data_IF_790034664040
#
_entry.id   IF_790034664040
#
_cell.length_a   1.000
_cell.length_b   1.000
_cell.length_c   1.000
_cell.angle_alpha   90.00
_cell.angle_beta   90.00
_cell.angle_gamma   90.00
#
_symmetry.space_group_name_H-M   'P 1'
#
loop_
_entity.id
_entity.type
_entity.pdbx_description
1 polymer ?
#
# COMPACT_ATOMS: atom_id res chain seq x y z
N UNK A 1 11.65 -7.61 35.27
CA UNK A 1 11.75 -8.13 33.54
C UNK A 1 10.35 -7.91 32.56
N UNK A 2 10.10 -7.66 32.17
CA UNK A 2 8.70 -6.88 30.86
C UNK A 2 8.69 -7.91 30.37
N UNK A 3 7.57 -9.60 30.48
CA UNK A 3 7.16 -10.43 29.62
C UNK A 3 6.36 -10.51 28.76
N UNK A 4 6.92 -9.83 26.92
CA UNK A 4 5.69 -9.28 26.30
C UNK A 4 4.92 -10.75 25.42
N UNK A 5 3.28 -10.78 25.97
CA UNK A 5 2.91 -11.69 25.60
C UNK A 5 2.66 -11.67 24.05
N UNK A 6 3.10 -12.74 23.43
CA UNK A 6 2.88 -13.26 21.70
C UNK A 6 1.38 -12.45 21.47
N UNK A 7 0.33 -12.54 21.86
CA UNK A 7 -0.69 -11.92 21.18
C UNK A 7 -0.70 -10.41 20.76
N UNK A 8 0.66 -9.77 22.63
CA UNK A 8 0.35 -8.33 22.20
C UNK A 8 1.25 -7.89 21.78
N UNK A 9 2.47 -8.85 20.76
CA UNK A 9 3.87 -8.25 19.58
C UNK A 9 2.72 -8.53 18.52
N UNK A 10 2.12 -9.61 18.25
CA UNK A 10 1.27 -9.74 17.22
C UNK A 10 0.38 -8.93 16.50
N UNK A 11 -0.58 -7.84 17.64
CA UNK A 11 -1.66 -7.22 17.70
C UNK A 11 -0.72 -5.49 17.58
N UNK A 12 0.46 -5.04 18.18
CA UNK A 12 1.19 -4.17 17.49
C UNK A 12 1.66 -4.27 16.02
N UNK A 13 2.49 -5.60 15.81
CA UNK A 13 2.32 -5.55 14.43
C UNK A 13 1.29 -5.38 13.33
N UNK A 14 -0.09 -5.80 13.88
CA UNK A 14 -1.27 -5.50 12.75
C UNK A 14 -1.57 -4.01 12.96
N UNK A 15 -1.57 -3.63 14.11
CA UNK A 15 -1.90 -1.82 14.42
C UNK A 15 -0.67 -1.41 13.52
N UNK A 16 0.41 -1.33 13.10
CA UNK A 16 1.64 -0.58 12.06
C UNK A 16 1.25 -1.27 10.87
N UNK A 17 0.90 -2.63 10.35
CA UNK A 17 0.82 -2.59 9.19
C UNK A 17 -0.89 -1.88 8.79
N UNK A 18 -1.72 -2.03 9.72
CA UNK A 18 -2.82 -0.73 9.27
C UNK A 18 -2.62 0.49 9.30
N UNK A 19 -1.97 0.88 10.35
CA UNK A 19 -1.07 1.99 9.46
C UNK A 19 -0.44 2.84 7.80
N UNK A 20 0.15 1.90 8.31
CA UNK A 20 1.03 1.84 7.11
C UNK A 20 -0.31 1.45 5.80
N UNK A 21 -1.03 0.71 5.50
CA UNK A 21 -1.71 0.53 4.82
C UNK A 21 -2.85 2.10 4.49
N UNK A 22 -3.28 2.39 5.74
CA UNK A 22 -3.93 3.60 5.56
C UNK A 22 -3.28 5.07 5.07
N UNK A 23 -2.11 5.07 5.30
CA UNK A 23 -1.12 5.92 4.28
C UNK A 23 -0.88 5.91 3.12
N UNK A 24 -0.90 3.93 2.73
CA UNK A 24 -0.72 4.05 1.26
C UNK A 24 -2.12 4.27 0.13
N UNK A 25 -3.47 4.15 1.48
CA UNK A 25 -4.67 4.16 1.00
C UNK A 25 -4.66 5.89 0.69
N UNK A 26 -4.58 6.54 1.32
CA UNK A 26 -4.76 8.05 1.20
C UNK A 26 -3.50 8.57 0.44
N UNK A 27 -2.23 8.06 -0.18
CA UNK A 27 -1.44 8.42 -1.30
C UNK A 27 -2.42 7.96 -2.60
N UNK A 28 -3.07 6.97 -2.70
CA UNK A 28 -3.82 6.42 -3.96
C UNK A 28 -4.80 7.40 -4.25
N UNK A 29 -5.28 7.34 -2.81
CA UNK A 29 -6.79 8.72 -3.03
C UNK A 29 -6.19 10.30 -3.80
N UNK A 30 -5.34 10.81 -2.90
CA UNK A 30 -4.76 11.50 -3.46
C UNK A 30 -4.22 11.67 -4.71
N UNK A 31 -3.63 10.50 -5.50
CA UNK A 31 -3.90 10.25 -6.98
C UNK A 31 -5.06 10.35 -7.53
N UNK A 32 -5.93 9.48 -7.23
CA UNK A 32 -7.20 9.68 -7.84
C UNK A 32 -7.76 11.41 -7.78
N UNK A 33 -7.47 11.63 -6.84
CA UNK A 33 -8.29 13.65 -6.78
C UNK A 33 -7.68 14.01 -7.76
N UNK A 34 -6.10 14.07 -7.89
CA UNK A 34 -5.32 14.61 -8.22
C UNK A 34 -5.78 14.77 -10.04
N UNK A 35 -5.96 13.66 -10.53
CA UNK A 35 -5.93 13.46 -11.76
C UNK A 35 -7.80 13.30 -11.92
N UNK A 36 -8.43 12.91 -11.34
CA UNK A 36 -9.93 12.59 -11.36
C UNK A 36 -10.14 11.69 -12.17
N UNK A 37 -9.42 10.58 -12.38
CA UNK A 37 -9.56 9.39 -13.15
C UNK A 37 -9.25 8.04 -12.53
N UNK A 38 -9.55 7.09 -12.65
CA UNK A 38 -8.95 5.41 -12.02
C UNK A 38 -7.65 5.40 -12.75
N UNK A 39 -6.70 4.75 -11.69
CA UNK A 39 -5.54 3.85 -12.41
C UNK A 39 -5.38 3.48 -13.86
N UNK A 40 -6.55 3.10 -13.98
CA UNK A 40 -6.57 1.87 -15.47
C UNK A 40 -6.86 3.24 -16.70
N UNK A 41 -6.99 4.43 -16.07
CA UNK A 41 -8.12 5.54 -16.79
C UNK A 41 -6.58 6.32 -17.42
N UNK A 42 -5.89 6.21 -16.05
CA UNK A 42 -4.70 7.24 -16.09
C UNK A 42 -3.48 6.71 -16.45
N UNK A 43 -3.10 5.40 -16.49
CA UNK A 43 -2.52 4.31 -17.79
C UNK A 43 -2.30 4.64 -18.55
N UNK A 44 -3.71 4.23 -19.37
CA UNK A 44 -4.20 4.60 -20.66
C UNK A 44 -3.93 6.38 -21.31
N UNK A 45 -4.51 6.77 -20.36
CA UNK A 45 -3.89 8.24 -20.70
C UNK A 45 -2.44 9.10 -20.84
N UNK A 46 -1.48 8.09 -20.10
CA UNK A 46 -0.36 8.16 -19.94
C UNK A 46 0.58 7.44 -21.58
N UNK A 47 0.21 6.26 -22.29
CA UNK A 47 0.22 5.56 -23.02
C UNK A 47 -0.06 6.49 -24.33
N UNK A 48 -1.53 7.03 -24.14
CA UNK A 48 -2.13 7.60 -25.70
C UNK A 48 -1.32 9.23 -25.99
N UNK A 49 -0.90 9.97 -24.62
CA UNK A 49 -0.50 11.46 -25.10
C UNK A 49 1.28 11.43 -25.13
N UNK A 50 1.55 12.44 -25.50
CA UNK A 50 3.30 12.87 -25.62
C UNK A 50 3.71 12.68 -24.15
N UNK A 51 5.25 12.32 -23.79
CA UNK A 51 6.38 11.57 -23.23
C UNK A 51 5.81 12.64 -22.09
N UNK A 52 5.49 12.64 -20.91
CA UNK A 52 5.51 13.75 -20.09
C UNK A 52 6.13 13.08 -18.45
N UNK A 53 6.96 13.40 -18.47
CA UNK A 53 7.94 12.64 -17.56
C UNK A 53 7.40 12.63 -15.77
N UNK A 54 6.76 13.93 -15.59
CA UNK A 54 5.85 14.06 -14.59
C UNK A 54 4.78 13.39 -14.23
N UNK A 55 4.08 13.15 -15.53
CA UNK A 55 3.07 11.99 -15.01
C UNK A 55 3.64 10.76 -15.23
N UNK A 56 4.79 10.09 -15.85
CA UNK A 56 5.08 8.95 -15.73
C UNK A 56 5.81 8.70 -14.31
N UNK A 57 6.26 9.56 -13.77
CA UNK A 57 6.66 9.80 -12.26
C UNK A 57 5.41 9.50 -11.13
N UNK A 58 4.24 10.20 -11.21
CA UNK A 58 3.49 10.23 -10.43
C UNK A 58 2.91 8.52 -10.27
N UNK A 59 2.78 8.21 -12.20
CA UNK A 59 2.35 6.65 -12.23
C UNK A 59 3.41 5.37 -11.55
N UNK A 60 4.17 5.62 -11.73
CA UNK A 60 5.21 4.79 -11.43
C UNK A 60 5.33 4.55 -9.32
N UNK A 61 4.70 5.84 -8.66
CA UNK A 61 4.55 6.12 -7.67
C UNK A 61 3.19 5.24 -7.75
N UNK A 62 2.22 5.78 -8.16
CA UNK A 62 0.61 5.20 -7.70
C UNK A 62 0.88 3.79 -7.94
N UNK A 63 1.31 3.01 -9.00
CA UNK A 63 1.83 1.93 -9.21
C UNK A 63 2.38 0.99 -7.72
N UNK A 64 3.35 1.88 -7.65
CA UNK A 64 4.27 0.91 -6.36
C UNK A 64 3.29 1.10 -5.00
N UNK A 65 2.74 2.27 -4.51
CA UNK A 65 1.60 2.02 -3.79
C UNK A 65 0.73 0.85 -3.85
N UNK A 66 -0.14 0.83 -5.14
CA UNK A 66 -1.23 -0.24 -4.94
C UNK A 66 -0.58 -1.94 -4.71
N UNK A 67 0.67 -1.89 -5.17
CA UNK A 67 1.64 -3.54 -5.39
C UNK A 67 1.79 -3.12 -3.75
N UNK A 68 2.39 -2.15 -2.52
CA UNK A 68 2.30 -2.22 -1.71
C UNK A 68 1.22 -2.61 -0.70
N UNK A 69 0.17 -2.17 -1.24
CA UNK A 69 -1.28 -1.85 -0.62
C UNK A 69 -1.69 -3.80 -0.71
N UNK A 70 -1.19 -4.34 -1.86
CA UNK A 70 -1.78 -5.85 -1.85
C UNK A 70 -0.78 -6.36 -1.12
N UNK A 71 0.78 -6.21 -0.82
CA UNK A 71 1.60 -6.83 -0.02
C UNK A 71 1.22 -6.78 1.60
N UNK A 72 0.89 -5.70 1.72
CA UNK A 72 0.47 -5.63 3.39
C UNK A 72 -0.78 -5.81 3.70
N UNK A 73 -2.06 -6.55 3.00
CA UNK A 73 -3.27 -7.11 3.17
C UNK A 73 -2.21 -8.77 3.21
N UNK A 74 -1.57 -9.09 2.28
CA UNK A 74 -1.38 -10.46 2.44
C UNK A 74 -0.53 -10.28 3.98
N UNK A 75 0.45 -9.50 4.46
CA UNK A 75 1.16 -9.48 5.56
C UNK A 75 -0.06 -9.11 6.93
N UNK A 76 -1.12 -8.46 6.56
CA UNK A 76 -1.69 -8.47 7.56
C UNK A 76 -2.66 -10.05 7.89
N UNK A 77 -3.20 -10.61 6.70
CA UNK A 77 -3.71 -11.73 6.67
C UNK A 77 -3.03 -13.05 7.28
N UNK A 78 -1.21 -12.92 6.88
CA UNK A 78 -0.81 -14.14 7.59
C UNK A 78 -0.63 -13.77 8.94
N UNK A 79 -0.30 -12.49 9.39
CA UNK A 79 -0.25 -11.79 10.84
C UNK A 79 -1.84 -12.34 11.15
N UNK A 80 -2.62 -12.64 11.30
CA UNK A 80 -3.97 -13.21 11.80
C UNK A 80 -4.11 -14.31 11.68
N UNK A 81 -3.57 -15.23 10.13
CA UNK A 81 -3.82 -16.99 10.38
C UNK A 81 -2.96 -17.43 11.55
N UNK A 82 -1.75 -16.30 12.17
CA UNK A 82 -1.00 -17.18 13.13
C UNK A 82 0.31 -17.67 12.39
N UNK A 83 -0.02 -17.30 10.34
CA UNK A 83 1.53 -18.17 10.00
C UNK A 83 2.59 -17.31 10.18
N UNK A 84 2.96 -16.69 11.37
CA UNK A 84 4.36 -15.77 11.35
C UNK A 84 5.46 -17.00 11.64
N UNK A 85 6.16 -17.46 10.45
CA UNK A 85 7.14 -18.04 10.87
C UNK A 85 8.76 -17.19 11.05
N UNK A 86 9.22 -17.22 12.54
CA UNK A 86 10.27 -16.39 12.41
C UNK A 86 11.45 -17.15 12.07
N UNK A 87 12.07 -16.44 11.25
CA UNK A 87 13.29 -17.23 10.51
C UNK A 87 14.19 -16.20 11.11
#
# INVERSE_FOLDING_TARGET
>A
MVTVDKKHVSTLLLVEAYSEKHKAEEKVAFFLKKYNKNFDEFEKMMHANEENYAHYDDYMEWKAYKRYLDSIDLKIKDLKNGSIQFT
#
